data_IF_555653247891
#
_entry.id   IF_555653247891
#
_cell.length_a   1.000
_cell.length_b   1.000
_cell.length_c   1.000
_cell.angle_alpha   90.00
_cell.angle_beta   90.00
_cell.angle_gamma   90.00
#
_symmetry.space_group_name_H-M   'P 1'
#
loop_
_entity.id
_entity.type
_entity.pdbx_description
1 polymer ?
#
# COMPACT_ATOMS: atom_id res chain seq x y z
N UNK A 1 -46.58 20.55 50.15
CA UNK A 1 -45.81 20.11 49.09
C UNK A 1 -44.75 21.50 49.63
N UNK A 2 -45.22 22.57 50.38
CA UNK A 2 -44.69 24.46 51.17
C UNK A 2 -43.67 23.92 51.86
N UNK A 3 -43.65 22.75 52.58
CA UNK A 3 -42.28 22.66 53.45
C UNK A 3 -41.35 21.86 53.02
N UNK A 4 -41.83 21.36 51.42
CA UNK A 4 -40.37 20.69 50.83
C UNK A 4 -39.34 21.26 50.47
N UNK A 5 -39.73 23.09 50.07
CA UNK A 5 -39.14 23.62 49.70
C UNK A 5 -38.08 25.06 50.45
N UNK A 6 -38.47 24.56 51.99
CA UNK A 6 -37.59 25.45 52.17
C UNK A 6 -36.96 24.46 53.18
N UNK A 7 -36.59 23.28 52.96
CA UNK A 7 -35.51 22.62 53.38
C UNK A 7 -33.54 23.11 52.42
N UNK A 8 -32.95 22.99 53.28
CA UNK A 8 -31.54 23.59 52.73
C UNK A 8 -30.91 22.00 52.32
N UNK A 9 -31.45 21.21 52.50
CA UNK A 9 -30.83 19.84 51.84
C UNK A 9 -31.36 19.90 50.71
N UNK A 10 -33.26 20.33 50.25
CA UNK A 10 -34.31 19.82 49.46
C UNK A 10 -33.29 20.78 48.34
N UNK A 11 -33.20 22.28 48.67
CA UNK A 11 -32.65 23.22 47.94
C UNK A 11 -31.40 23.04 47.32
N UNK A 12 -30.08 22.49 48.00
CA UNK A 12 -29.28 21.96 47.27
C UNK A 12 -29.22 20.76 46.43
N UNK A 13 -29.74 19.63 46.30
CA UNK A 13 -30.62 18.43 45.69
C UNK A 13 -31.07 19.20 44.17
N UNK A 14 -31.84 20.07 44.40
CA UNK A 14 -32.19 20.73 43.25
C UNK A 14 -30.90 21.83 42.69
N UNK A 15 -30.16 22.50 42.90
CA UNK A 15 -28.95 23.10 42.91
C UNK A 15 -28.07 21.70 42.07
N UNK A 16 -27.97 20.87 42.68
CA UNK A 16 -27.40 19.98 41.73
C UNK A 16 -28.38 19.36 40.12
N UNK A 17 -29.09 19.02 40.37
CA UNK A 17 -29.76 18.78 39.66
C UNK A 17 -30.12 19.60 38.15
N UNK A 18 -30.12 20.81 38.62
CA UNK A 18 -29.88 22.37 37.19
C UNK A 18 -28.88 22.29 37.19
N UNK A 19 -27.74 22.07 37.86
CA UNK A 19 -26.12 22.29 37.42
C UNK A 19 -26.10 21.29 36.53
N UNK A 20 -26.63 19.65 36.74
CA UNK A 20 -26.68 18.61 35.58
C UNK A 20 -26.95 18.84 34.50
N UNK A 21 -28.50 19.38 34.92
CA UNK A 21 -29.14 19.36 33.56
C UNK A 21 -28.71 20.97 32.70
N UNK A 22 -27.84 21.85 32.95
CA UNK A 22 -27.32 22.78 32.54
C UNK A 22 -26.05 22.01 31.92
N UNK A 23 -24.70 21.54 32.37
CA UNK A 23 -23.98 20.62 31.93
C UNK A 23 -24.37 20.08 30.39
N UNK A 24 -25.45 19.03 30.42
CA UNK A 24 -26.00 18.28 29.30
C UNK A 24 -26.57 18.90 28.27
N UNK A 25 -27.14 20.33 28.42
CA UNK A 25 -27.20 21.11 27.62
C UNK A 25 -26.40 21.96 26.67
N UNK A 26 -25.19 22.45 27.72
CA UNK A 26 -24.18 23.00 27.21
C UNK A 26 -22.83 22.02 26.51
N UNK A 27 -22.81 20.79 26.85
CA UNK A 27 -21.84 19.85 26.70
C UNK A 27 -22.61 18.96 25.57
N UNK A 28 -23.75 18.85 25.59
CA UNK A 28 -24.56 17.80 24.59
C UNK A 28 -24.29 16.66 25.29
N UNK A 29 -24.95 15.29 24.24
CA UNK A 29 -24.80 13.85 24.94
C UNK A 29 -23.91 13.46 23.83
N UNK A 30 -23.07 12.54 24.01
CA UNK A 30 -22.16 11.69 22.90
C UNK A 30 -22.85 10.74 22.45
N UNK A 31 -23.78 10.89 21.36
CA UNK A 31 -24.18 9.53 20.84
C UNK A 31 -23.23 8.46 20.30
N UNK A 32 -23.45 7.03 20.31
CA UNK A 32 -22.52 6.13 19.78
C UNK A 32 -23.36 5.88 18.32
N UNK A 33 -22.93 5.08 17.53
CA UNK A 33 -23.29 4.73 16.31
C UNK A 33 -24.40 4.02 15.69
N UNK A 34 -25.08 3.48 17.10
CA UNK A 34 -26.33 3.09 17.05
C UNK A 34 -27.36 4.28 17.21
N UNK A 35 -26.33 4.94 17.61
CA UNK A 35 -28.23 6.34 17.31
C UNK A 35 -27.91 7.56 16.26
N UNK A 36 -26.75 7.45 15.97
CA UNK A 36 -25.99 8.61 14.78
C UNK A 36 -25.85 8.04 13.43
N UNK A 37 -26.44 6.56 13.55
CA UNK A 37 -26.10 6.05 12.38
C UNK A 37 -24.58 5.31 11.84
N UNK A 38 -23.69 4.41 11.33
CA UNK A 38 -22.29 4.74 10.99
C UNK A 38 -21.96 2.78 10.42
N UNK A 39 -20.31 2.63 10.28
CA UNK A 39 -20.14 1.09 9.53
C UNK A 39 -19.48 0.69 10.63
N UNK A 40 -19.55 -0.51 10.83
CA UNK A 40 -18.70 -1.85 11.74
C UNK A 40 -18.32 -2.35 11.41
N UNK A 41 -16.72 -2.29 10.86
CA UNK A 41 -15.53 -3.36 9.93
C UNK A 41 -14.78 -4.02 11.00
N UNK A 42 -15.63 -5.27 11.69
CA UNK A 42 -14.69 -6.53 12.34
C UNK A 42 -13.41 -6.91 11.56
N UNK A 43 -11.84 -6.93 12.15
CA UNK A 43 -10.85 -7.47 12.07
C UNK A 43 -10.92 -8.83 11.87
N UNK A 44 -10.84 -10.24 11.85
CA UNK A 44 -10.54 -11.29 12.50
C UNK A 44 -9.14 -11.86 12.22
N UNK A 45 -8.37 -12.15 13.01
CA UNK A 45 -6.92 -12.60 12.57
C UNK A 45 -7.09 -14.46 12.61
N UNK A 46 -6.64 -14.77 12.41
CA UNK A 46 -6.33 -16.44 12.12
C UNK A 46 -5.71 -16.69 13.25
N UNK A 47 -4.88 -16.08 14.36
CA UNK A 47 -4.58 -16.77 15.86
C UNK A 47 -5.03 -15.40 16.49
N UNK A 48 -5.00 -15.76 17.50
CA UNK A 48 -4.88 -15.43 18.87
C UNK A 48 -3.55 -14.39 19.21
N UNK A 49 -4.19 -13.19 19.23
CA UNK A 49 -2.93 -12.20 19.59
C UNK A 49 -2.62 -11.61 20.90
N UNK A 50 -1.46 -11.61 21.41
CA UNK A 50 -1.29 -11.34 22.85
C UNK A 50 -1.68 -9.49 22.81
N UNK A 51 -1.67 -8.94 24.11
CA UNK A 51 -1.83 -7.22 24.58
C UNK A 51 -0.93 -6.46 23.87
N UNK A 52 0.52 -7.00 23.80
CA UNK A 52 1.07 -6.46 23.13
C UNK A 52 1.69 -5.86 21.45
N UNK A 53 1.04 -7.16 20.80
CA UNK A 53 0.54 -7.39 19.68
C UNK A 53 -0.78 -6.47 19.27
N UNK A 54 -1.95 -6.73 19.90
CA UNK A 54 -2.93 -5.94 19.96
C UNK A 54 -2.81 -4.25 19.67
N UNK A 55 -2.20 -4.02 20.81
CA UNK A 55 -2.04 -2.71 20.92
C UNK A 55 -0.98 -1.81 19.70
N UNK A 56 -0.10 -3.11 19.06
CA UNK A 56 0.39 -2.93 17.91
C UNK A 56 0.03 -2.45 16.61
N UNK A 57 -0.54 -3.61 16.31
CA UNK A 57 -1.97 -3.66 15.45
C UNK A 57 -3.08 -2.11 15.36
N UNK A 58 -3.33 -2.12 16.56
CA UNK A 58 -4.13 -0.92 16.87
C UNK A 58 -3.83 -0.04 16.35
N UNK A 59 -2.20 0.52 16.84
CA UNK A 59 -2.12 1.64 16.53
C UNK A 59 -1.35 1.89 14.91
N UNK A 60 -1.21 0.38 14.43
CA UNK A 60 -0.75 0.52 12.66
C UNK A 60 -1.61 1.14 12.09
N UNK A 61 -3.22 0.39 12.39
CA UNK A 61 -4.28 0.29 11.63
C UNK A 61 -5.15 1.97 11.75
N UNK A 62 -4.57 2.73 13.15
CA UNK A 62 -4.66 3.84 13.18
C UNK A 62 -3.99 5.10 12.54
N UNK A 63 -2.80 4.74 12.13
CA UNK A 63 -1.92 5.64 11.21
C UNK A 63 -2.38 5.46 10.46
N UNK A 64 -2.63 4.66 9.93
CA UNK A 64 -3.22 4.43 7.94
C UNK A 64 -4.37 4.86 8.18
N UNK A 65 -5.51 5.11 8.70
CA UNK A 65 -6.50 5.63 8.65
C UNK A 65 -6.64 7.39 8.72
N UNK A 66 -5.77 7.57 9.77
CA UNK A 66 -5.38 8.66 9.94
C UNK A 66 -4.40 9.84 8.90
N UNK A 67 -3.66 9.08 8.32
CA UNK A 67 -2.71 9.31 7.05
C UNK A 67 -3.92 9.88 6.21
N UNK A 68 -4.99 8.81 5.52
CA UNK A 68 -6.18 9.16 4.81
C UNK A 68 -6.94 10.39 5.05
N UNK A 69 -6.78 10.98 6.07
CA UNK A 69 -7.32 12.26 6.34
C UNK A 69 -8.75 11.70 7.33
N UNK A 70 -8.69 10.52 7.62
CA UNK A 70 -10.11 9.84 8.22
C UNK A 70 -9.92 10.05 9.74
N UNK A 71 -9.73 11.11 10.54
CA UNK A 71 -9.12 10.73 11.74
C UNK A 71 -10.44 10.87 12.57
N UNK A 72 -11.66 10.49 12.20
CA UNK A 72 -13.23 10.41 12.99
C UNK A 72 -13.08 8.86 12.83
N UNK A 73 -12.14 7.98 12.72
CA UNK A 73 -12.35 6.54 12.97
C UNK A 73 -12.12 6.04 14.15
N UNK A 74 -13.04 5.08 14.53
CA UNK A 74 -12.22 5.04 16.40
C UNK A 74 -12.11 3.20 15.93
N UNK A 75 -10.47 2.93 16.31
CA UNK A 75 -10.19 1.77 16.21
C UNK A 75 -10.62 1.01 17.86
N UNK A 76 -11.20 -0.24 18.23
CA UNK A 76 -11.42 -0.83 19.43
C UNK A 76 -10.38 -1.89 19.08
N UNK A 77 -9.40 -2.64 20.02
CA UNK A 77 -9.24 -3.83 20.60
C UNK A 77 -10.49 -5.05 20.85
N UNK A 78 -10.57 -5.82 20.48
CA UNK A 78 -11.04 -6.56 21.08
C UNK A 78 -10.57 -8.47 21.03
N UNK A 79 -9.86 -8.15 22.20
CA UNK A 79 -9.31 -9.65 22.25
C UNK A 79 -9.88 -10.70 22.49
N UNK A 80 -9.25 -11.83 22.41
CA UNK A 80 -7.80 -11.97 21.83
C UNK A 80 -7.62 -12.22 20.28
N UNK A 81 -8.38 -11.81 19.75
CA UNK A 81 -8.19 -11.83 17.96
C UNK A 81 -9.09 -11.07 17.12
N UNK A 82 -9.42 -10.07 17.62
CA UNK A 82 -10.88 -9.12 16.85
C UNK A 82 -10.31 -7.94 17.18
N UNK A 83 -10.12 -6.80 15.70
CA UNK A 83 -10.19 -5.63 16.22
C UNK A 83 -11.45 -4.71 15.55
N UNK A 84 -12.32 -3.97 16.41
CA UNK A 84 -13.08 -3.38 15.45
C UNK A 84 -13.10 -1.90 15.00
N UNK A 85 -13.29 -1.81 13.64
CA UNK A 85 -13.00 -0.39 12.91
C UNK A 85 -14.72 0.25 13.04
N UNK A 86 -14.79 1.56 13.75
CA UNK A 86 -15.88 2.28 13.45
C UNK A 86 -15.61 3.37 13.21
N UNK A 87 -17.04 3.50 12.05
CA UNK A 87 -17.42 5.09 11.11
C UNK A 87 -18.36 5.56 11.83
N UNK A 88 -18.22 6.97 12.09
CA UNK A 88 -19.63 7.36 12.16
C UNK A 88 -20.42 7.81 10.93
N UNK A 89 -22.05 7.99 9.97
CA UNK A 89 -22.26 7.98 9.21
C UNK A 89 -21.28 9.18 8.09
N UNK A 90 -20.92 8.54 7.23
CA UNK A 90 -20.25 10.04 6.42
C UNK A 90 -20.24 9.19 4.98
N UNK A 91 -19.58 9.94 4.19
CA UNK A 91 -19.19 9.73 2.27
C UNK A 91 -19.37 7.97 1.94
N UNK A 92 -19.86 7.68 1.12
CA UNK A 92 -19.65 6.17 0.54
C UNK A 92 -17.83 6.07 0.18
N UNK A 93 -17.84 6.80 -0.15
CA UNK A 93 -16.41 7.17 -0.61
C UNK A 93 -15.34 6.23 0.53
N UNK A 94 -15.69 7.27 1.39
CA UNK A 94 -14.79 7.19 2.87
C UNK A 94 -14.73 5.93 3.69
N UNK A 95 -16.17 4.78 3.29
CA UNK A 95 -16.40 3.60 3.87
C UNK A 95 -15.31 2.53 2.43
N UNK A 96 -15.33 2.97 1.57
CA UNK A 96 -15.15 2.16 -0.03
C UNK A 96 -13.27 2.63 0.34
N UNK A 97 -12.43 4.20 0.79
CA UNK A 97 -11.49 4.24 1.06
C UNK A 97 -10.73 3.31 1.99
N UNK A 98 -11.23 3.51 3.30
CA UNK A 98 -11.17 2.31 4.59
C UNK A 98 -11.33 0.85 4.28
N UNK A 99 -12.21 0.64 3.35
CA UNK A 99 -12.06 -1.17 3.32
C UNK A 99 -10.86 -1.33 2.40
N UNK A 100 -10.50 -0.38 1.71
CA UNK A 100 -9.25 -0.99 0.82
C UNK A 100 -7.76 -0.39 1.48
N UNK A 101 -7.51 0.15 2.26
CA UNK A 101 -6.65 0.26 3.52
C UNK A 101 -6.84 -0.41 4.23
N UNK A 102 -7.65 -1.19 5.04
CA UNK A 102 -7.83 -2.45 5.57
C UNK A 102 -7.60 -3.80 5.47
N UNK A 103 -7.82 -3.71 3.86
CA UNK A 103 -7.52 -5.00 2.49
C UNK A 103 -5.84 -5.21 2.60
N UNK A 104 -5.35 -3.76 2.48
CA UNK A 104 -3.63 -3.69 2.44
C UNK A 104 -2.86 -4.30 3.56
N UNK A 105 -2.49 -5.52 3.32
CA UNK A 105 -1.22 -6.03 4.36
C UNK A 105 -0.27 -5.24 4.18
N UNK A 106 0.79 -4.19 3.45
CA UNK A 106 1.52 -3.19 3.55
C UNK A 106 2.89 -4.24 3.78
N UNK A 107 2.77 -5.21 2.60
CA UNK A 107 4.56 -5.91 2.56
C UNK A 107 5.40 -5.28 1.59
N UNK A 108 6.26 -4.62 2.10
CA UNK A 108 7.30 -3.71 1.44
C UNK A 108 8.52 -4.82 1.09
N UNK A 109 9.12 -3.94 -0.23
CA UNK A 109 10.25 -4.66 -0.61
C UNK A 109 10.83 -3.83 -1.47
N UNK A 110 12.27 -3.97 -1.07
CA UNK A 110 13.31 -3.19 -1.66
C UNK A 110 14.12 -4.36 -2.33
N UNK A 111 13.90 -4.26 -3.92
CA UNK A 111 14.99 -4.97 -4.91
C UNK A 111 16.25 -4.78 -5.74
N UNK A 112 17.20 -4.98 -5.92
CA UNK A 112 18.31 -4.45 -6.56
C UNK A 112 19.18 -5.81 -7.10
N UNK A 113 18.98 -5.41 -8.81
CA UNK A 113 19.46 -6.53 -9.33
C UNK A 113 18.87 -7.69 -9.10
N UNK A 114 17.49 -7.85 -8.82
CA UNK A 114 16.48 -8.82 -8.74
C UNK A 114 17.20 -9.81 -7.23
N UNK A 115 17.27 -8.90 -6.30
CA UNK A 115 17.52 -9.56 -5.06
C UNK A 115 16.81 -8.99 -4.48
N UNK A 116 16.41 -9.11 -2.98
CA UNK A 116 15.62 -8.34 -2.14
C UNK A 116 16.98 -7.96 -1.46
N UNK A 117 16.78 -6.65 -1.07
CA UNK A 117 17.61 -5.87 0.10
C UNK A 117 17.34 -5.31 0.98
N UNK A 118 15.56 -4.81 1.13
CA UNK A 118 15.30 -4.60 2.47
C UNK A 118 13.84 -5.33 2.31
N UNK A 119 13.24 -5.93 3.83
CA UNK A 119 11.74 -5.65 3.67
C UNK A 119 11.56 -4.81 4.61
N UNK A 120 9.93 -4.95 4.94
CA UNK A 120 9.02 -4.07 5.62
C UNK A 120 9.92 -4.56 7.51
N UNK A 121 9.80 -5.74 7.44
CA UNK A 121 10.32 -6.06 8.59
C UNK A 121 11.44 -5.84 9.91
N UNK A 122 12.52 -5.01 8.46
CA UNK A 122 13.78 -4.15 8.51
C UNK A 122 13.32 -3.27 8.99
N UNK A 123 12.41 -2.13 8.80
CA UNK A 123 11.89 -1.23 8.49
C UNK A 123 11.66 -0.88 10.38
N UNK A 124 12.72 0.33 11.16
CA UNK A 124 12.45 0.61 12.96
C UNK A 124 11.22 1.15 12.46
N UNK A 125 10.25 0.90 13.36
CA UNK A 125 8.64 1.38 13.57
C UNK A 125 9.06 2.58 14.10
N UNK A 126 7.72 3.33 13.55
CA UNK A 126 7.88 5.19 13.70
C UNK A 126 9.20 5.89 13.48
N UNK A 127 10.13 5.18 12.35
CA UNK A 127 11.50 6.04 11.77
C UNK A 127 10.85 6.70 10.38
N UNK A 128 9.87 6.38 9.59
CA UNK A 128 9.85 6.83 8.48
C UNK A 128 9.71 8.22 8.28
N UNK A 129 10.21 9.09 7.86
CA UNK A 129 10.49 10.49 8.40
C UNK A 129 9.36 11.30 7.26
N UNK A 130 8.99 12.08 7.60
CA UNK A 130 8.26 13.56 6.70
C UNK A 130 9.11 13.48 5.15
N UNK A 131 8.30 13.16 4.29
CA UNK A 131 9.21 13.15 3.20
C UNK A 131 9.65 14.24 2.72
N UNK A 132 11.00 14.93 2.41
CA UNK A 132 11.53 16.12 1.39
C UNK A 132 11.06 16.60 0.40
N UNK A 133 11.02 17.27 0.00
CA UNK A 133 10.72 18.24 -1.41
C UNK A 133 12.33 18.93 -1.69
N UNK A 134 12.82 18.79 -3.21
CA UNK A 134 13.70 19.82 -3.10
C UNK A 134 14.17 19.96 -4.43
N UNK A 135 13.75 21.55 -5.10
CA UNK A 135 13.81 21.49 -6.58
C UNK A 135 15.15 21.29 -7.52
N UNK A 136 14.61 20.42 -8.64
CA UNK A 136 15.73 19.93 -9.11
C UNK A 136 15.69 20.82 -10.63
N UNK A 137 14.59 21.75 -10.98
CA UNK A 137 14.58 22.67 -11.91
C UNK A 137 13.01 23.65 -11.46
N UNK A 138 13.13 24.52 -12.73
CA UNK A 138 11.57 25.26 -12.78
C UNK A 138 10.49 24.14 -12.75
N UNK A 139 10.58 22.98 -13.34
CA UNK A 139 9.34 21.69 -13.75
C UNK A 139 9.60 20.80 -13.16
N UNK A 140 10.65 20.63 -12.11
CA UNK A 140 10.80 19.27 -11.72
C UNK A 140 11.43 19.29 -10.21
N UNK A 141 10.78 18.83 -9.21
CA UNK A 141 11.36 18.08 -7.95
C UNK A 141 11.49 16.96 -7.50
N UNK A 142 12.56 16.91 -6.90
CA UNK A 142 13.18 15.91 -5.81
C UNK A 142 12.19 15.90 -4.82
N UNK A 143 11.80 14.37 -4.29
CA UNK A 143 11.15 14.41 -3.08
C UNK A 143 12.32 13.12 -2.63
N UNK A 144 12.28 12.54 -1.20
CA UNK A 144 13.12 12.04 -0.32
C UNK A 144 12.33 11.42 0.83
N UNK A 145 12.66 10.07 0.80
CA UNK A 145 11.27 9.99 2.29
C UNK A 145 12.26 8.68 3.31
N UNK A 146 13.18 9.29 4.47
CA UNK A 146 14.11 8.29 5.31
C UNK A 146 13.64 7.62 5.95
N UNK A 147 14.04 6.52 6.55
CA UNK A 147 13.89 6.06 7.29
C UNK A 147 14.94 5.08 7.87
N UNK A 148 15.24 4.50 9.06
CA UNK A 148 15.69 3.61 9.66
C UNK A 148 15.81 2.09 9.52
N UNK A 149 16.76 1.13 9.40
CA UNK A 149 16.84 -0.41 9.00
C UNK A 149 17.62 -0.90 10.46
N UNK A 150 16.94 -2.48 11.12
CA UNK A 150 17.77 -2.95 11.88
C UNK A 150 19.02 -3.20 10.97
N UNK A 151 19.67 -3.56 12.05
CA UNK A 151 21.36 -4.00 11.50
C UNK A 151 21.01 -5.07 10.76
N UNK A 152 20.49 -6.29 10.98
CA UNK A 152 20.45 -7.14 10.08
C UNK A 152 20.44 -6.92 8.42
N UNK A 153 19.28 -5.60 8.46
CA UNK A 153 18.76 -4.80 6.87
C UNK A 153 19.90 -4.24 6.26
N UNK A 154 20.48 -3.34 7.74
CA UNK A 154 21.46 -2.98 6.74
C UNK A 154 22.93 -3.68 5.74
N UNK A 155 23.09 -4.66 6.94
CA UNK A 155 24.15 -5.72 6.40
C UNK A 155 23.90 -6.14 5.41
N UNK A 156 22.10 -6.77 4.82
CA UNK A 156 21.81 -7.31 3.70
C UNK A 156 22.13 -6.27 2.92
N UNK A 157 21.62 -5.17 2.91
CA UNK A 157 21.28 -4.34 1.90
C UNK A 157 22.53 -3.41 1.09
N UNK A 158 23.71 -3.46 2.06
CA UNK A 158 24.59 -3.17 2.01
C UNK A 158 26.10 -4.74 0.95
N UNK A 159 25.10 -5.89 1.24
CA UNK A 159 25.91 -6.93 0.62
C UNK A 159 24.84 -7.03 -0.75
N UNK A 160 23.87 -6.37 -0.85
CA UNK A 160 23.33 -6.39 -2.21
C UNK A 160 23.60 -5.52 -3.04
N UNK A 161 23.53 -4.20 -2.35
CA UNK A 161 24.17 -3.26 -3.15
C UNK A 161 25.31 -3.06 -3.39
N UNK A 162 26.06 -3.48 -3.16
CA UNK A 162 27.98 -3.27 -3.05
C UNK A 162 28.22 -3.73 -5.17
N UNK A 163 28.55 -2.62 -5.96
CA UNK A 163 28.86 -2.78 -6.96
C UNK A 163 27.62 -2.33 -7.40
N UNK A 164 26.32 -2.01 -7.38
CA UNK A 164 25.10 -1.68 -8.24
C UNK A 164 25.11 0.10 -8.47
N UNK A 165 25.98 0.56 -8.29
CA UNK A 165 25.75 2.26 -8.24
C UNK A 165 25.49 2.56 -10.05
N UNK A 166 24.47 3.85 -9.50
CA UNK A 166 23.47 3.92 -10.61
C UNK A 166 22.19 2.50 -11.42
N UNK A 167 22.19 1.69 -10.58
CA UNK A 167 20.74 0.96 -11.02
C UNK A 167 19.86 1.14 -9.95
N UNK A 168 18.47 0.60 -10.40
CA UNK A 168 17.46 0.88 -10.08
C UNK A 168 17.32 0.28 -8.58
N UNK A 169 16.86 0.53 -7.93
CA UNK A 169 16.21 -0.11 -6.72
C UNK A 169 14.49 0.09 -6.29
N UNK A 170 14.26 -1.24 -7.23
CA UNK A 170 12.67 -1.60 -7.39
C UNK A 170 12.11 -1.33 -5.73
N UNK A 171 10.72 -0.90 -5.72
CA UNK A 171 9.82 -0.72 -4.37
C UNK A 171 9.08 -1.17 -4.53
N UNK A 172 8.34 -1.98 -3.96
CA UNK A 172 7.07 -2.60 -4.21
C UNK A 172 6.50 -2.81 -2.80
N UNK A 173 5.02 -2.63 -3.17
CA UNK A 173 4.41 -2.76 -1.92
C UNK A 173 3.32 -3.61 -2.71
N UNK A 174 3.39 -4.88 -1.88
CA UNK A 174 2.10 -6.28 -1.61
C UNK A 174 2.48 -6.54 -3.38
N UNK A 175 3.90 -6.97 -3.39
CA UNK A 175 4.27 -7.40 -4.98
C UNK A 175 3.61 -8.87 -4.73
N UNK A 176 3.06 -9.23 -5.95
CA UNK A 176 2.58 -11.09 -6.24
C UNK A 176 3.63 -11.55 -6.08
N UNK A 177 4.23 -12.76 -5.44
CA UNK A 177 5.38 -13.71 -5.44
C UNK A 177 5.27 -14.91 -6.25
N UNK A 178 3.72 -14.97 -6.52
CA UNK A 178 3.27 -16.74 -7.22
C UNK A 178 2.17 -15.68 -8.33
N UNK A 179 2.36 -15.51 -9.40
CA UNK A 179 1.75 -15.08 -10.60
C UNK A 179 1.60 -14.87 -11.92
N UNK A 180 0.19 -15.06 -12.17
CA UNK A 180 0.74 -15.11 -13.73
C UNK A 180 0.02 -13.81 -14.70
N UNK A 181 0.89 -13.18 -14.90
CA UNK A 181 0.06 -11.76 -15.67
C UNK A 181 0.06 -11.45 -16.84
N UNK A 182 -0.86 -11.44 -17.50
CA UNK A 182 -1.84 -11.48 -18.78
C UNK A 182 -1.77 -9.52 -19.41
N UNK A 183 -0.84 -9.45 -20.30
CA UNK A 183 -0.76 -8.14 -20.76
C UNK A 183 -1.52 -8.14 -22.32
N UNK A 184 -2.00 -7.10 -23.03
CA UNK A 184 -2.16 -7.16 -24.31
C UNK A 184 -1.62 -5.78 -25.01
N UNK A 185 -1.17 -5.63 -26.30
CA UNK A 185 -0.08 -4.63 -26.57
C UNK A 185 -0.60 -3.25 -26.57
N UNK A 186 -1.45 -2.99 -25.82
CA UNK A 186 -2.25 -1.74 -25.85
C UNK A 186 -1.93 -1.76 -24.27
N UNK A 187 -1.34 -1.71 -23.50
CA UNK A 187 -0.73 -1.94 -21.91
C UNK A 187 0.74 -1.08 -22.16
N UNK A 188 1.33 -1.24 -23.30
CA UNK A 188 2.41 -1.16 -23.68
C UNK A 188 2.36 0.56 -23.31
N UNK A 189 3.36 1.89 -23.45
CA UNK A 189 3.28 2.82 -24.27
C UNK A 189 3.67 2.73 -25.36
N UNK A 190 3.08 4.01 -26.16
CA UNK A 190 2.87 4.32 -27.43
C UNK A 190 4.48 5.07 -27.06
N UNK A 191 5.12 4.83 -28.23
CA UNK A 191 6.48 5.71 -28.09
C UNK A 191 8.05 4.62 -27.44
N UNK A 192 8.47 5.38 -26.58
CA UNK A 192 9.69 4.73 -26.36
C UNK A 192 10.54 3.35 -26.43
N UNK A 193 11.46 2.94 -26.61
CA UNK A 193 12.14 1.64 -27.06
C UNK A 193 11.20 0.34 -26.55
N UNK A 194 10.49 -0.35 -26.86
CA UNK A 194 9.66 -1.25 -26.44
C UNK A 194 10.46 -2.29 -25.98
N UNK A 195 11.65 -2.89 -26.59
CA UNK A 195 12.69 -3.60 -26.40
C UNK A 195 13.36 -3.45 -24.80
N UNK A 196 13.45 -2.29 -24.27
CA UNK A 196 14.29 -1.55 -23.02
C UNK A 196 13.33 -2.05 -22.09
N UNK A 197 11.84 -1.59 -22.50
CA UNK A 197 10.49 -2.28 -21.78
C UNK A 197 10.34 -3.17 -20.95
N UNK A 198 10.84 -4.08 -22.05
CA UNK A 198 10.39 -5.89 -22.16
C UNK A 198 11.70 -6.59 -21.41
N UNK A 199 12.54 -5.83 -21.69
CA UNK A 199 13.60 -6.17 -20.88
C UNK A 199 14.10 -5.82 -19.27
N UNK A 200 13.25 -4.45 -18.94
CA UNK A 200 12.91 -4.71 -17.64
C UNK A 200 11.66 -5.21 -16.42
N UNK A 201 10.36 -5.21 -17.71
CA UNK A 201 9.52 -6.48 -17.12
C UNK A 201 10.08 -7.68 -17.52
N UNK A 202 10.84 -8.07 -18.23
CA UNK A 202 11.27 -9.94 -17.72
C UNK A 202 11.81 -9.90 -16.63
N UNK A 203 13.26 -8.89 -16.17
CA UNK A 203 13.70 -9.24 -14.98
C UNK A 203 12.66 -9.01 -13.83
N UNK A 204 11.75 -8.64 -14.05
CA UNK A 204 10.59 -8.79 -12.27
C UNK A 204 10.23 -10.05 -12.48
N UNK A 205 10.35 -10.86 -13.72
CA UNK A 205 9.82 -12.33 -13.43
C UNK A 205 10.91 -13.39 -12.33
N UNK A 206 12.64 -12.61 -12.57
CA UNK A 206 13.91 -12.83 -11.91
C UNK A 206 13.51 -12.65 -10.41
N UNK A 207 13.10 -11.93 -10.08
CA UNK A 207 13.05 -11.40 -8.73
C UNK A 207 13.29 -12.93 -7.80
N UNK A 208 14.28 -12.92 -6.95
CA UNK A 208 14.98 -13.82 -5.95
C UNK A 208 13.51 -14.07 -4.90
N UNK A 209 12.82 -15.40 -4.78
CA UNK A 209 11.91 -16.24 -4.13
C UNK A 209 10.55 -15.66 -4.69
N UNK A 210 10.38 -15.53 -6.33
CA UNK A 210 9.44 -15.19 -6.87
C UNK A 210 9.09 -16.20 -8.09
N UNK A 211 7.82 -16.40 -8.50
CA UNK A 211 7.16 -17.44 -9.43
C UNK A 211 6.38 -16.09 -10.40
N UNK A 212 6.79 -15.24 -11.10
CA UNK A 212 5.72 -14.08 -11.41
C UNK A 212 6.26 -15.00 -13.12
N UNK A 213 5.21 -15.23 -14.25
CA UNK A 213 5.21 -15.26 -15.53
C UNK A 213 4.44 -14.05 -15.63
N UNK A 214 4.84 -13.89 -16.94
CA UNK A 214 4.51 -12.67 -17.87
C UNK A 214 4.01 -13.15 -18.96
N UNK A 215 2.75 -12.89 -19.80
CA UNK A 215 2.61 -13.55 -21.08
C UNK A 215 1.53 -12.06 -21.47
N UNK A 216 2.00 -12.16 -23.26
CA UNK A 216 1.99 -10.66 -24.08
C UNK A 216 0.78 -11.55 -24.99
N UNK A 217 -0.78 -11.42 -24.52
CA UNK A 217 -1.19 -11.80 -25.63
C UNK A 217 -1.73 -10.68 -26.34
N UNK A 218 -1.18 -11.45 -27.58
CA UNK A 218 -1.23 -10.21 -28.87
C UNK A 218 -2.46 -11.23 -29.66
N UNK A 219 -2.46 -12.07 -29.64
CA UNK A 219 -3.25 -12.85 -30.39
C UNK A 219 -4.39 -14.49 -29.42
N UNK A 220 -4.85 -13.94 -28.77
CA UNK A 220 -5.84 -14.71 -28.01
C UNK A 220 -5.72 -15.99 -28.30
N UNK A 221 -6.56 -16.35 -29.67
CA UNK A 221 -6.75 -17.68 -30.30
C UNK A 221 -5.10 -18.32 -30.48
N UNK A 222 -4.41 -17.96 -30.54
CA UNK A 222 -3.28 -18.78 -30.42
C UNK A 222 -2.64 -19.07 -29.24
N UNK A 223 -2.76 -17.92 -28.26
CA UNK A 223 -2.23 -17.77 -26.73
C UNK A 223 -2.93 -18.87 -25.50
N UNK A 224 -4.45 -18.67 -26.16
CA UNK A 224 -5.49 -19.52 -25.19
C UNK A 224 -5.02 -20.53 -24.44
N UNK A 225 -4.35 -21.73 -25.22
CA UNK A 225 -4.17 -23.18 -24.66
C UNK A 225 -3.17 -22.94 -23.87
N UNK A 226 -2.17 -22.03 -23.92
CA UNK A 226 -0.76 -22.23 -23.00
C UNK A 226 -1.93 -21.25 -22.03
N UNK A 227 -2.28 -20.56 -21.75
CA UNK A 227 -2.48 -19.87 -20.69
C UNK A 227 -3.26 -20.68 -20.01
N UNK A 228 -4.29 -21.79 -20.79
CA UNK A 228 -5.30 -22.61 -19.78
C UNK A 228 -4.41 -23.48 -19.21
N UNK A 229 -3.15 -24.12 -20.30
CA UNK A 229 -2.38 -25.16 -19.52
C UNK A 229 -1.39 -24.57 -17.78
N UNK A 230 -1.20 -22.96 -18.46
CA UNK A 230 -0.55 -22.46 -16.69
C UNK A 230 -1.48 -22.51 -16.21
N UNK A 231 -2.71 -22.44 -15.97
CA UNK A 231 -3.89 -21.76 -15.04
C UNK A 231 -4.14 -23.49 -14.49
N UNK A 232 -4.43 -24.14 -15.35
CA UNK A 232 -4.40 -25.99 -14.94
C UNK A 232 -3.60 -26.38 -13.65
N UNK A 233 -2.01 -25.86 -14.81
CA UNK A 233 -1.18 -26.89 -13.67
C UNK A 233 -0.95 -25.96 -12.64
N UNK A 234 -0.81 -24.42 -12.59
CA UNK A 234 -0.23 -23.87 -11.37
C UNK A 234 -1.37 -22.99 -10.78
N UNK A 235 -2.48 -23.66 -10.30
CA UNK A 235 -3.72 -22.85 -9.86
C UNK A 235 -3.30 -22.13 -8.48
N UNK A 236 -2.31 -21.89 -7.59
CA UNK A 236 -1.97 -21.41 -6.95
C UNK A 236 -1.45 -20.27 -7.47
N UNK A 237 -1.27 -19.59 -8.80
CA UNK A 237 -0.97 -18.53 -9.10
C UNK A 237 -2.37 -17.79 -9.47
N UNK A 238 -1.82 -16.40 -8.68
CA UNK A 238 -2.52 -15.64 -9.16
C UNK A 238 -2.85 -14.87 -10.37
N UNK A 239 -3.70 -14.79 -11.06
CA UNK A 239 -4.04 -14.45 -12.61
C UNK A 239 -4.54 -12.95 -12.28
N UNK A 240 -3.82 -12.18 -13.11
CA UNK A 240 -4.05 -10.65 -13.02
C UNK A 240 -3.87 -10.43 -14.46
N UNK A 241 -4.96 -9.57 -14.70
CA UNK A 241 -5.63 -9.14 -16.12
C UNK A 241 -6.18 -7.84 -15.98
N UNK A 242 -6.20 -7.32 -17.50
CA UNK A 242 -7.55 -5.95 -17.30
C UNK A 242 -8.72 -6.55 -17.67
N UNK A 243 -9.73 -6.02 -16.69
CA UNK A 243 -11.58 -5.81 -16.66
C UNK A 243 -11.67 -5.95 -18.41
N UNK A 244 -11.31 -4.68 -19.03
CA UNK A 244 -11.39 -4.26 -20.63
C UNK A 244 -10.69 -5.54 -21.64
N UNK A 245 -10.18 -7.08 -21.16
CA UNK A 245 -9.55 -7.62 -21.60
C UNK A 245 -10.31 -8.48 -22.76
N UNK A 246 -9.66 -8.68 -24.04
CA UNK A 246 -10.32 -9.17 -25.01
C UNK A 246 -10.74 -11.29 -24.90
N UNK A 247 -9.95 -11.31 -23.85
CA UNK A 247 -9.59 -12.72 -23.21
C UNK A 247 -10.42 -12.80 -21.84
N UNK A 248 -10.91 -11.50 -21.19
CA UNK A 248 -11.32 -11.65 -19.78
C UNK A 248 -12.38 -12.34 -19.31
N UNK A 249 -13.20 -12.75 -20.12
CA UNK A 249 -14.17 -13.90 -19.81
C UNK A 249 -13.99 -15.42 -19.71
N UNK A 250 -12.91 -15.72 -21.11
CA UNK A 250 -12.42 -17.01 -21.15
C UNK A 250 -11.49 -17.05 -19.85
N UNK A 251 -10.71 -16.55 -19.76
CA UNK A 251 -9.90 -16.33 -18.17
C UNK A 251 -10.50 -16.50 -17.14
N UNK A 252 -11.82 -15.44 -16.89
CA UNK A 252 -12.59 -15.80 -15.73
C UNK A 252 -13.52 -17.37 -15.49
N UNK A 253 -13.85 -17.98 -16.81
CA UNK A 253 -14.17 -19.22 -16.66
C UNK A 253 -13.46 -20.33 -16.61
N UNK A 254 -11.84 -19.87 -17.11
CA UNK A 254 -10.81 -20.72 -16.71
C UNK A 254 -10.25 -20.89 -15.21
N UNK A 255 -10.27 -19.65 -14.36
CA UNK A 255 -9.91 -19.65 -13.40
C UNK A 255 -10.91 -20.58 -12.35
N UNK A 256 -12.67 -20.14 -12.67
CA UNK A 256 -13.96 -21.01 -12.07
C UNK A 256 -13.26 -22.22 -12.22
N UNK A 257 -13.14 -22.37 -13.14
CA UNK A 257 -13.01 -24.06 -13.78
C UNK A 257 -11.79 -24.86 -12.74
N UNK A 258 -10.97 -24.44 -12.78
CA UNK A 258 -9.79 -25.06 -12.01
C UNK A 258 -9.20 -24.32 -10.76
N UNK A 259 -10.58 -23.45 -10.12
CA UNK A 259 -10.32 -22.57 -8.54
C UNK A 259 -9.02 -21.77 -8.34
N UNK A 260 -8.58 -21.20 -9.29
CA UNK A 260 -7.55 -20.31 -9.37
C UNK A 260 -8.13 -18.79 -9.11
N UNK A 261 -7.49 -18.24 -8.42
CA UNK A 261 -7.42 -16.66 -7.92
C UNK A 261 -7.67 -15.50 -9.00
N UNK A 262 -8.19 -14.68 -9.47
CA UNK A 262 -7.98 -13.94 -10.25
C UNK A 262 -7.96 -12.27 -9.67
N UNK A 263 -7.17 -11.54 -10.27
CA UNK A 263 -6.87 -10.30 -10.34
C UNK A 263 -7.03 -9.42 -11.28
N UNK A 264 -8.12 -8.55 -11.26
CA UNK A 264 -8.78 -7.89 -12.10
C UNK A 264 -8.19 -6.86 -12.01
N UNK A 265 -7.97 -6.12 -13.12
CA UNK A 265 -7.19 -4.84 -12.81
C UNK A 265 -8.18 -3.36 -13.92
N UNK A 266 -7.52 -2.34 -14.43
CA UNK A 266 -8.17 -1.06 -15.12
C UNK A 266 -6.92 -1.37 -16.26
N UNK A 267 -7.45 -0.96 -17.10
CA UNK A 267 -6.33 -0.88 -18.78
C UNK A 267 -5.48 0.08 -17.69
N UNK A 268 -5.69 1.12 -17.15
CA UNK A 268 -4.75 2.16 -16.60
C UNK A 268 -3.55 1.52 -15.54
N UNK A 269 -4.36 0.71 -14.33
CA UNK A 269 -3.42 -0.10 -13.52
C UNK A 269 -2.76 -1.23 -14.04
N UNK A 270 -3.01 -2.07 -15.32
CA UNK A 270 -1.94 -2.66 -16.08
C UNK A 270 -0.48 -1.89 -17.10
N UNK A 271 -1.20 -0.55 -17.25
CA UNK A 271 0.47 0.19 -17.60
C UNK A 271 1.14 0.51 -16.79
N UNK A 272 2.34 0.82 -17.40
CA UNK A 272 3.32 1.02 -16.67
C UNK A 272 3.88 1.96 -16.91
N UNK A 273 4.45 3.10 -15.94
CA UNK A 273 5.08 4.27 -16.24
C UNK A 273 6.89 3.96 -16.66
N UNK A 274 7.42 4.53 -17.48
CA UNK A 274 8.96 4.27 -18.20
C UNK A 274 9.56 5.54 -17.86
N UNK A 275 10.75 5.80 -17.20
CA UNK A 275 11.41 6.83 -17.34
C UNK A 275 12.61 6.18 -17.91
N UNK A 276 13.20 7.59 -18.82
CA UNK A 276 14.51 7.19 -19.70
C UNK A 276 15.69 8.07 -18.74
N UNK A 277 16.87 7.04 -18.40
CA UNK A 277 17.71 7.06 -18.31
C UNK A 277 18.82 8.43 -18.84
N UNK A 278 18.96 9.45 -18.32
CA UNK A 278 19.96 10.41 -19.35
C UNK A 278 20.95 10.32 -19.12
N UNK A 279 21.99 9.26 -18.54
CA UNK A 279 23.12 9.05 -19.32
C UNK A 279 23.12 8.00 -19.73
N UNK A 280 22.22 6.78 -20.00
CA UNK A 280 22.14 5.77 -20.76
C UNK A 280 21.64 5.57 -21.69
N UNK A 281 20.42 6.35 -21.92
CA UNK A 281 19.24 6.76 -23.01
C UNK A 281 18.00 5.36 -22.76
N UNK A 282 18.53 4.44 -21.92
CA UNK A 282 17.78 3.34 -21.46
C UNK A 282 16.23 3.66 -21.15
N UNK A 283 15.16 2.62 -21.02
CA UNK A 283 13.93 3.23 -20.51
C UNK A 283 13.87 2.02 -19.44
N UNK A 284 13.88 2.54 -18.32
CA UNK A 284 13.53 1.84 -16.90
C UNK A 284 11.95 1.65 -16.39
N UNK A 285 11.11 0.62 -16.17
CA UNK A 285 10.21 0.46 -15.61
C UNK A 285 10.00 1.04 -13.86
N UNK A 286 8.81 2.51 -13.94
CA UNK A 286 9.77 3.04 -13.06
C UNK A 286 8.30 2.81 -11.50
N UNK A 287 6.98 2.64 -12.31
CA UNK A 287 6.10 2.40 -11.64
C UNK A 287 5.00 1.46 -12.19
N UNK A 288 4.53 -0.27 -11.66
CA UNK A 288 3.61 -0.60 -12.53
C UNK A 288 2.94 -1.23 -11.30
N UNK A 289 1.20 -0.61 -11.01
CA UNK A 289 0.31 -1.03 -10.17
C UNK A 289 0.20 -2.61 -10.12
N UNK A 290 -0.23 -2.83 -11.62
CA UNK A 290 0.02 -5.00 -11.60
C UNK A 290 0.78 -5.54 -10.74
N UNK A 291 2.02 -5.18 -10.69
CA UNK A 291 3.06 -6.22 -9.89
C UNK A 291 3.47 -5.06 -8.46
N UNK A 292 2.52 -4.04 -8.11
CA UNK A 292 2.56 -2.98 -6.74
C UNK A 292 4.16 -2.39 -6.62
N UNK A 293 4.28 -2.05 -7.83
CA UNK A 293 5.91 -1.57 -7.70
C UNK A 293 5.58 0.15 -8.27
N UNK A 294 6.05 1.08 -6.67
CA UNK A 294 5.80 1.82 -6.57
C UNK A 294 6.35 3.24 -6.85
N UNK A 295 8.37 2.87 -7.36
CA UNK A 295 9.06 3.73 -7.41
C UNK A 295 10.49 3.02 -7.83
N UNK A 296 11.24 3.35 -8.52
CA UNK A 296 12.47 2.94 -9.18
C UNK A 296 13.86 3.38 -8.74
N UNK A 297 13.66 4.42 -7.37
CA UNK A 297 15.36 5.48 -7.91
C UNK A 297 16.39 4.42 -8.07
N UNK A 298 17.13 5.63 -8.60
CA UNK A 298 18.79 5.53 -8.68
C UNK A 298 19.55 4.94 -7.46
N UNK A 299 20.22 4.35 -7.69
CA UNK A 299 21.08 3.52 -6.57
C UNK A 299 21.99 4.62 -6.28
N UNK A 300 22.38 5.47 -5.30
CA UNK A 300 23.68 6.63 -5.43
C UNK A 300 25.05 6.20 -4.83
N UNK A 301 26.03 6.31 -5.77
CA UNK A 301 27.58 5.83 -5.47
C UNK A 301 27.99 5.25 -4.04
N UNK A 302 27.53 6.07 -3.71
CA UNK A 302 27.96 5.81 -1.93
C UNK A 302 27.17 4.63 -0.97
N UNK A 303 25.80 4.65 -1.38
CA UNK A 303 25.05 3.15 -0.96
C UNK A 303 25.88 1.86 -1.80
N UNK A 304 26.08 2.28 -2.82
CA UNK A 304 26.90 1.15 -3.12
C UNK A 304 28.66 0.23 -3.00
N UNK A 305 28.77 0.94 -2.32
CA UNK A 305 30.15 0.99 -1.48
C UNK A 305 30.36 -0.37 -0.44
N UNK A 306 29.05 -0.87 -0.59
CA UNK A 306 28.80 -1.94 1.00
C UNK A 306 29.32 -1.90 2.35
N UNK A 307 29.00 -0.49 2.21
CA UNK A 307 29.07 -0.22 4.07
C UNK A 307 28.01 -0.02 4.21
N UNK A 308 27.37 -0.97 5.31
CA UNK A 308 26.18 -0.73 6.10
C UNK A 308 25.90 0.40 6.72
N UNK A 309 24.52 1.16 6.68
CA UNK A 309 24.04 2.32 6.47
C UNK A 309 22.81 1.96 7.25
N UNK A 310 22.31 2.01 8.85
CA UNK A 310 21.12 2.34 8.90
C UNK A 310 20.11 3.30 9.01
N UNK A 311 20.15 4.57 8.15
CA UNK A 311 19.64 5.63 8.03
C UNK A 311 19.75 5.34 6.39
N UNK A 312 18.36 4.97 5.72
CA UNK A 312 18.45 5.02 4.08
C UNK A 312 17.35 5.78 3.48
N UNK A 313 17.38 6.54 2.25
CA UNK A 313 17.00 7.47 1.67
C UNK A 313 15.98 7.24 0.80
N UNK A 314 14.75 6.97 0.02
CA UNK A 314 14.08 6.63 -1.10
C UNK A 314 13.93 7.90 -1.39
N UNK A 315 14.38 7.95 -2.72
CA UNK A 315 14.03 9.23 -3.49
C UNK A 315 13.55 8.80 -4.88
N UNK A 316 12.70 9.88 -5.36
CA UNK A 316 12.43 10.19 -6.96
C UNK A 316 12.49 11.93 -7.32
N UNK A 317 11.87 11.76 -8.70
CA UNK A 317 11.51 12.96 -9.13
C UNK A 317 10.00 12.89 -9.54
N UNK A 318 9.54 14.39 -9.81
CA UNK A 318 8.12 14.85 -10.47
C UNK A 318 8.60 15.79 -11.43
N UNK A 319 7.91 16.45 -12.52
CA UNK A 319 7.35 17.32 -13.05
C UNK A 319 6.86 18.27 -12.11
N UNK A 320 5.89 18.37 -11.29
CA UNK A 320 5.39 19.55 -10.31
C UNK A 320 5.49 19.27 -8.71
N UNK A 321 5.57 20.08 -7.93
CA UNK A 321 5.55 19.96 -6.58
C UNK A 321 4.49 18.85 -6.26
N UNK A 322 3.08 19.50 -6.09
CA UNK A 322 1.79 18.53 -5.91
C UNK A 322 2.13 16.89 -6.14
N UNK A 323 2.74 16.34 -7.41
CA UNK A 323 3.23 14.96 -7.63
C UNK A 323 3.75 14.71 -6.74
N UNK A 324 5.46 15.42 -6.96
CA UNK A 324 5.97 14.95 -5.73
C UNK A 324 6.11 14.89 -4.53
N UNK A 325 5.10 15.80 -3.83
CA UNK A 325 4.11 15.62 -2.61
C UNK A 325 3.69 14.42 -2.31
N UNK A 326 2.61 13.99 -3.12
CA UNK A 326 1.94 12.74 -3.10
C UNK A 326 2.66 11.98 -3.26
N UNK A 327 3.65 11.58 -4.15
CA UNK A 327 4.82 10.53 -4.13
C UNK A 327 5.18 10.09 -2.90
N UNK A 328 5.93 10.82 -2.06
CA UNK A 328 6.55 11.23 -0.88
C UNK A 328 5.36 10.87 0.07
N UNK A 329 4.27 11.02 0.07
CA UNK A 329 3.01 10.75 0.86
C UNK A 329 2.78 9.16 0.61
N UNK A 330 2.53 8.57 -0.36
CA UNK A 330 2.44 7.34 -0.80
C UNK A 330 3.44 6.12 -0.35
N UNK A 331 4.35 6.70 -0.58
CA UNK A 331 6.12 5.89 -0.25
C UNK A 331 5.43 5.68 1.17
N UNK A 332 5.16 7.01 2.19
CA UNK A 332 5.31 7.16 3.52
C UNK A 332 3.92 5.81 4.31
N UNK A 333 2.65 6.32 3.59
CA UNK A 333 1.64 5.51 3.68
C UNK A 333 1.45 3.91 4.36
#
# INVERSE_FOLDING_TARGET
>A
MQGLLSDKRVLFLIGVVVLSLAVIFVKGINYGIEFQGGVRIPITFDSDLTPTQMDEVVNILKTRISKFGLSQVIVRPLPPREVQVELAKGDENSIKQIEKILQEQGNFEAVISNKVAITGEDILPGSIGEGRLSPISKTSYKWEVDFAISEAGATRFAAVALGQANKPVYMFLDRPHTALILLEPRHFPEGPDIASALTSISDFSNIEGSDVKIVIVDEWGVKKQLVEDEIRTNPQRVIIYSSNATFANDVAAMAGKYNATTRVLSDDDMRFELVQNSVTGDYTVTKWKALGLLSAPILSEGLAKGTPSRLVSVSGSANDITTASANAKEIRS
#
